data_IF_851436082536
#
_entry.id   IF_851436082536
#
_cell.length_a   1.000
_cell.length_b   1.000
_cell.length_c   1.000
_cell.angle_alpha   90.00
_cell.angle_beta   90.00
_cell.angle_gamma   90.00
#
_symmetry.space_group_name_H-M   'P 1'
#
loop_
_entity.id
_entity.type
_entity.pdbx_description
1 polymer ?
#
# COMPACT_ATOMS: atom_id res chain seq x y z
N UNK A 1 -22.39 -2.34 -10.93
CA UNK A 1 -22.11 -3.23 -9.79
C UNK A 1 -20.71 -3.11 -9.10
N UNK A 2 -20.73 -2.87 -7.81
CA UNK A 2 -19.20 -2.83 -7.27
C UNK A 2 -18.90 -4.38 -7.11
N UNK A 3 -18.05 -5.00 -7.72
CA UNK A 3 -17.55 -6.51 -7.71
C UNK A 3 -17.30 -6.25 -5.87
N UNK A 4 -17.32 -7.16 -5.31
CA UNK A 4 -17.29 -7.35 -3.93
C UNK A 4 -15.50 -8.03 -4.03
N UNK A 5 -14.90 -7.04 -2.91
CA UNK A 5 -13.62 -7.13 -3.25
C UNK A 5 -13.51 -8.58 -2.06
N UNK A 6 -12.44 -9.65 -1.85
CA UNK A 6 -12.68 -10.69 -1.51
C UNK A 6 -11.71 -9.94 -0.07
N UNK A 7 -12.54 -10.64 1.13
CA UNK A 7 -12.03 -9.74 2.66
C UNK A 7 -10.25 -10.35 2.98
N UNK A 8 -9.98 -11.05 2.21
CA UNK A 8 -8.14 -11.90 2.13
C UNK A 8 -7.84 -11.56 0.80
N UNK A 9 -6.58 -11.01 0.55
CA UNK A 9 -5.53 -10.43 -0.20
C UNK A 9 -4.53 -10.76 0.40
N UNK A 10 -3.53 -11.33 -1.10
CA UNK A 10 -2.53 -11.96 -0.70
C UNK A 10 -1.35 -10.62 -1.13
N UNK A 11 -0.42 -10.08 -0.96
CA UNK A 11 0.59 -8.84 -1.25
C UNK A 11 1.39 -10.04 -1.77
N UNK A 12 1.49 -9.30 -3.47
CA UNK A 12 2.73 -9.82 -3.85
C UNK A 12 3.93 -9.56 -3.75
N UNK A 13 4.29 -8.43 -2.97
CA UNK A 13 5.61 -8.21 -2.45
C UNK A 13 5.68 -9.44 -1.26
N UNK A 14 5.30 -10.27 -0.50
CA UNK A 14 4.89 -11.27 0.27
C UNK A 14 5.87 -12.66 -0.81
N UNK A 15 5.69 -12.32 -1.96
CA UNK A 15 6.17 -13.89 -2.54
C UNK A 15 7.13 -13.43 -3.92
N UNK A 16 7.82 -12.28 -3.40
CA UNK A 16 8.08 -11.04 -4.68
C UNK A 16 9.52 -12.23 -5.77
N UNK A 17 10.25 -13.27 -4.45
CA UNK A 17 11.45 -13.95 -4.77
C UNK A 17 10.59 -15.17 -6.22
N UNK A 18 9.07 -15.03 -6.17
CA UNK A 18 8.54 -16.07 -7.71
C UNK A 18 8.03 -14.82 -8.43
N UNK A 19 8.31 -13.95 -8.75
CA UNK A 19 8.26 -12.86 -9.71
C UNK A 19 9.45 -12.49 -10.83
N UNK A 20 10.34 -13.36 -10.55
CA UNK A 20 11.49 -12.73 -11.88
C UNK A 20 10.81 -13.60 -13.07
N UNK A 21 10.45 -14.74 -13.39
CA UNK A 21 9.62 -14.97 -14.86
C UNK A 21 8.25 -14.91 -14.88
N UNK A 22 7.69 -14.74 -15.87
CA UNK A 22 6.02 -15.06 -16.07
C UNK A 22 5.93 -16.59 -15.73
N UNK A 23 6.64 -17.41 -15.55
CA UNK A 23 6.61 -19.11 -15.36
C UNK A 23 6.35 -18.70 -13.99
N UNK A 24 7.20 -18.49 -12.80
CA UNK A 24 7.25 -18.21 -11.72
C UNK A 24 6.49 -17.26 -11.22
N UNK A 25 5.75 -16.00 -11.67
CA UNK A 25 5.06 -15.68 -11.46
C UNK A 25 3.49 -16.19 -11.29
N UNK A 26 3.00 -17.13 -12.52
CA UNK A 26 2.25 -17.81 -13.20
C UNK A 26 1.85 -18.96 -11.84
N UNK A 27 3.30 -19.37 -12.08
CA UNK A 27 3.19 -20.75 -10.29
C UNK A 27 2.72 -19.85 -9.15
N UNK A 28 3.41 -18.64 -8.96
CA UNK A 28 2.87 -18.14 -7.13
C UNK A 28 1.21 -17.82 -7.40
N UNK A 29 0.69 -17.30 -8.39
CA UNK A 29 -0.58 -17.12 -8.29
C UNK A 29 -1.48 -18.48 -8.36
N UNK A 30 -1.15 -19.78 -8.78
CA UNK A 30 -1.58 -21.04 -8.79
C UNK A 30 -2.01 -21.71 -7.20
N UNK A 31 -0.39 -21.15 -6.54
CA UNK A 31 -0.14 -21.79 -5.08
C UNK A 31 -1.08 -20.60 -4.24
N UNK A 32 -1.08 -19.33 -4.63
CA UNK A 32 -2.03 -18.43 -3.70
C UNK A 32 -3.32 -18.65 -3.68
N UNK A 33 -3.44 -19.38 -4.94
CA UNK A 33 -5.34 -19.96 -5.13
C UNK A 33 -5.56 -20.91 -4.58
N UNK A 34 -4.29 -21.85 -4.59
CA UNK A 34 -4.21 -23.24 -3.70
C UNK A 34 -4.73 -23.40 -2.51
N UNK A 35 -4.19 -22.47 -1.74
CA UNK A 35 -3.90 -21.86 -0.29
C UNK A 35 -5.57 -21.15 0.05
N UNK A 36 -6.26 -20.54 -1.05
CA UNK A 36 -7.21 -20.08 -0.46
C UNK A 36 -7.88 -18.67 -0.74
N UNK A 37 -6.48 -17.93 -1.46
CA UNK A 37 -7.02 -16.49 -1.53
C UNK A 37 -7.28 -16.03 -2.43
N UNK A 38 -8.28 -14.95 -3.46
CA UNK A 38 -9.42 -14.30 -4.23
C UNK A 38 -9.24 -13.22 -4.43
N UNK A 39 -8.16 -12.80 -3.45
CA UNK A 39 -7.56 -11.46 -3.88
C UNK A 39 -6.60 -11.36 -3.77
N UNK A 40 -5.68 -10.03 -4.79
CA UNK A 40 -3.91 -9.95 -4.85
C UNK A 40 -3.91 -8.95 -4.43
N UNK A 41 -2.96 -7.88 -3.66
CA UNK A 41 -2.61 -6.39 -3.63
C UNK A 41 -1.17 -6.50 -4.65
N UNK A 42 -1.26 -5.45 -6.20
CA UNK A 42 -0.45 -5.48 -6.76
C UNK A 42 1.01 -4.82 -6.27
N UNK A 43 2.11 -5.14 -5.98
CA UNK A 43 3.45 -5.37 -6.15
C UNK A 43 4.13 -4.33 -7.74
N UNK A 44 5.06 -3.91 -7.43
CA UNK A 44 5.90 -3.41 -8.45
C UNK A 44 7.16 -4.04 -8.44
N UNK A 45 7.08 -5.36 -9.25
CA UNK A 45 8.43 -6.36 -8.37
C UNK A 45 8.38 -7.21 -9.48
N UNK A 46 9.81 -7.69 -9.93
CA UNK A 46 9.87 -8.63 -10.62
C UNK A 46 9.43 -8.41 -11.98
N UNK A 47 8.62 -9.35 -12.76
CA UNK A 47 8.02 -9.23 -14.15
C UNK A 47 7.31 -8.28 -14.69
N UNK A 48 6.77 -7.46 -13.43
CA UNK A 48 5.43 -6.78 -13.53
C UNK A 48 6.38 -5.27 -12.57
N UNK A 49 7.69 -5.09 -12.68
CA UNK A 49 8.32 -3.88 -12.11
C UNK A 49 8.47 -3.09 -13.46
N UNK A 50 8.26 -1.46 -13.13
CA UNK A 50 8.79 -0.51 -13.95
C UNK A 50 7.77 0.32 -14.61
N UNK A 51 8.01 0.84 -15.68
CA UNK A 51 6.78 1.64 -16.35
C UNK A 51 6.07 0.95 -17.82
N UNK A 52 7.13 0.17 -18.39
CA UNK A 52 7.10 -0.55 -19.21
C UNK A 52 7.53 -2.16 -19.03
N UNK A 53 6.74 -3.03 -17.54
CA UNK A 53 7.31 -4.53 -17.03
C UNK A 53 7.33 -5.67 -18.20
N UNK A 54 7.81 -6.23 -17.97
CA UNK A 54 7.82 -7.63 -19.03
C UNK A 54 6.35 -8.32 -19.27
N UNK A 55 6.29 -8.78 -18.09
CA UNK A 55 4.36 -8.61 -18.34
C UNK A 55 3.73 -7.89 -18.17
N UNK A 56 2.83 -6.85 -19.72
CA UNK A 56 2.15 -6.00 -19.47
C UNK A 56 1.16 -6.06 -18.35
N UNK A 57 0.60 -4.88 -18.13
CA UNK A 57 -0.44 -5.32 -16.90
C UNK A 57 -2.18 -5.60 -17.41
N UNK A 58 -2.39 -5.43 -18.72
CA UNK A 58 -3.47 -6.19 -19.30
C UNK A 58 -3.28 -7.42 -19.19
N UNK A 59 -2.35 -8.25 -19.46
CA UNK A 59 -1.65 -9.68 -19.12
C UNK A 59 -1.51 -10.12 -17.56
N UNK A 60 -1.36 -9.41 -17.38
CA UNK A 60 -1.17 -9.44 -15.37
C UNK A 60 -2.52 -9.73 -14.85
N UNK A 61 -3.51 -9.15 -15.43
CA UNK A 61 -4.64 -8.81 -15.23
C UNK A 61 -5.52 -10.29 -15.61
N UNK A 62 -5.56 -10.63 -16.87
CA UNK A 62 -5.85 -11.98 -17.38
C UNK A 62 -5.32 -12.75 -16.83
N UNK A 63 -4.47 -13.10 -16.08
CA UNK A 63 -3.37 -14.05 -15.48
C UNK A 63 -4.41 -13.77 -14.14
N UNK A 64 -4.62 -12.91 -13.04
CA UNK A 64 -5.10 -12.75 -12.44
C UNK A 64 -6.75 -13.61 -12.33
N UNK A 65 -7.01 -13.17 -13.08
CA UNK A 65 -8.69 -13.60 -13.75
C UNK A 65 -8.68 -15.53 -14.13
N UNK A 66 -8.11 -15.87 -14.57
CA UNK A 66 -7.54 -16.90 -14.91
C UNK A 66 -7.41 -17.99 -13.57
N UNK A 67 -6.98 -17.01 -12.91
CA UNK A 67 -6.71 -18.15 -11.36
C UNK A 67 -7.43 -17.95 -10.53
N UNK A 68 -8.60 -17.01 -10.89
CA UNK A 68 -9.73 -16.83 -9.92
C UNK A 68 -9.67 -15.61 -8.82
N UNK A 69 -8.41 -15.09 -9.30
CA UNK A 69 -7.71 -13.64 -8.43
C UNK A 69 -8.33 -12.51 -8.68
N UNK A 70 -8.70 -11.38 -7.88
CA UNK A 70 -8.80 -10.05 -8.14
C UNK A 70 -7.62 -9.16 -7.81
N UNK A 71 -7.57 -7.86 -8.58
CA UNK A 71 -6.34 -7.01 -7.43
C UNK A 71 -7.39 -5.97 -6.64
N UNK A 72 -6.89 -6.03 -5.66
CA UNK A 72 -7.82 -5.43 -4.36
C UNK A 72 -7.10 -3.32 -4.47
N UNK A 73 -5.35 -3.88 -4.58
CA UNK A 73 -5.36 -2.51 -4.21
C UNK A 73 -3.67 -2.52 -5.22
N UNK A 74 -3.11 -1.53 -5.31
CA UNK A 74 -1.91 -1.58 -5.76
C UNK A 74 -0.73 -0.66 -4.50
N UNK A 75 0.12 -0.62 -4.60
CA UNK A 75 1.66 0.12 -4.18
C UNK A 75 1.75 0.57 -5.34
N UNK A 76 1.93 2.80 -5.13
CA UNK A 76 3.20 3.07 -5.97
C UNK A 76 3.35 4.20 -5.63
N UNK A 77 4.82 5.10 -5.95
CA UNK A 77 5.57 5.65 -6.10
C UNK A 77 4.62 6.97 -5.68
N UNK A 78 4.40 8.64 -4.86
CA UNK A 78 4.32 9.17 -4.92
C UNK A 78 4.12 9.76 -6.33
N UNK A 79 5.88 9.87 -6.84
CA UNK A 79 6.37 10.36 -7.73
C UNK A 79 5.81 10.40 -9.13
N UNK A 80 4.89 8.88 -9.09
CA UNK A 80 4.23 8.57 -10.54
C UNK A 80 2.99 9.05 -10.77
N UNK A 81 2.52 9.05 -9.29
CA UNK A 81 1.02 9.39 -9.33
C UNK A 81 0.73 11.12 -9.20
N UNK A 82 1.87 12.06 -8.93
CA UNK A 82 1.77 13.17 -9.03
C UNK A 82 2.33 13.77 -11.00
N UNK A 83 2.99 12.94 -11.12
CA UNK A 83 3.82 13.66 -12.47
C UNK A 83 3.04 12.74 -13.36
N UNK A 84 2.57 11.42 -13.02
CA UNK A 84 2.08 10.84 -14.40
C UNK A 84 0.37 10.24 -13.83
N UNK A 85 -0.51 11.68 -13.08
CA UNK A 85 -1.97 11.16 -12.67
C UNK A 85 -2.72 10.22 -13.99
N UNK A 86 -2.60 10.81 -15.09
CA UNK A 86 -3.53 10.45 -15.98
C UNK A 86 -3.18 8.76 -16.39
N UNK A 87 -1.61 8.04 -16.36
CA UNK A 87 -1.20 7.32 -16.95
C UNK A 87 -1.44 6.16 -15.68
N UNK A 88 -1.07 6.41 -14.21
CA UNK A 88 -1.29 5.57 -13.53
C UNK A 88 -3.06 5.94 -13.25
N UNK A 89 -3.54 6.19 -13.21
CA UNK A 89 -5.48 5.92 -13.16
C UNK A 89 -5.95 5.12 -14.40
N UNK A 90 -5.23 4.87 -15.59
CA UNK A 90 -5.32 3.79 -16.74
C UNK A 90 -4.58 2.74 -16.27
N UNK A 91 -3.60 2.94 -15.60
CA UNK A 91 -2.36 1.69 -14.63
C UNK A 91 -3.93 0.98 -14.27
N UNK A 92 -4.13 1.55 -12.98
CA UNK A 92 -5.30 1.13 -11.67
C UNK A 92 -6.24 0.29 -11.94
N UNK A 93 -7.13 1.11 -13.23
CA UNK A 93 -7.95 0.80 -13.91
C UNK A 93 -7.60 -0.56 -15.03
N UNK A 94 -6.55 -0.84 -15.46
CA UNK A 94 -6.13 -2.14 -16.48
C UNK A 94 -5.90 -3.13 -15.53
N UNK A 95 -5.16 -2.80 -14.38
CA UNK A 95 -5.50 -4.14 -13.24
C UNK A 95 -6.84 -4.49 -12.41
N UNK A 96 -7.73 -3.20 -12.72
CA UNK A 96 -8.93 -3.37 -11.57
C UNK A 96 -9.04 -2.63 -10.16
N UNK A 97 -8.00 -2.26 -9.99
CA UNK A 97 -8.15 -1.62 -8.49
C UNK A 97 -8.64 -0.46 -7.91
N UNK A 98 -9.20 -0.60 -7.13
CA UNK A 98 -9.80 0.40 -6.57
C UNK A 98 -9.29 1.81 -5.64
N UNK A 99 -7.72 0.83 -5.00
CA UNK A 99 -7.07 1.82 -4.18
C UNK A 99 -5.82 1.46 -4.61
N UNK A 100 -5.12 3.20 -4.18
CA UNK A 100 -3.86 2.55 -4.26
C UNK A 100 -3.19 3.53 -3.01
N UNK A 101 -2.10 2.91 -2.82
CA UNK A 101 -1.46 3.23 -1.33
C UNK A 101 0.15 3.98 -1.57
N UNK A 102 0.56 4.78 -0.91
CA UNK A 102 1.82 5.48 -0.83
C UNK A 102 2.60 4.22 0.31
N UNK A 103 3.54 4.06 0.31
CA UNK A 103 4.65 3.27 0.82
C UNK A 103 5.10 4.27 2.37
N UNK A 104 5.84 5.61 1.72
CA UNK A 104 6.52 6.76 2.24
C UNK A 104 6.54 7.74 1.17
N UNK A 105 6.63 8.68 1.97
CA UNK A 105 7.15 10.49 1.47
C UNK A 105 8.42 10.01 0.50
N UNK A 106 8.27 10.63 -0.83
CA UNK A 106 9.38 10.68 -1.36
C UNK A 106 9.77 12.23 -1.47
N UNK A 107 11.17 12.10 -1.85
CA UNK A 107 11.61 13.61 -1.95
C UNK A 107 10.90 14.46 -3.38
N UNK A 108 10.54 15.91 -2.94
CA UNK A 108 11.44 16.41 -2.47
C UNK A 108 10.74 16.96 -0.61
N UNK A 109 9.98 15.80 -0.21
CA UNK A 109 9.88 15.50 1.33
C UNK A 109 10.88 14.19 2.49
N UNK A 110 10.79 15.27 3.60
CA UNK A 110 11.71 14.23 4.21
C UNK A 110 10.28 14.01 5.23
N UNK A 111 10.99 12.56 5.00
CA UNK A 111 9.69 11.50 6.12
C UNK A 111 9.87 11.45 7.26
N UNK A 112 10.57 12.37 7.96
CA UNK A 112 10.87 12.60 9.62
C UNK A 112 10.74 13.73 9.50
N UNK A 113 9.71 14.83 9.39
CA UNK A 113 9.55 16.09 9.50
C UNK A 113 8.42 16.52 9.01
N UNK A 114 7.61 16.92 10.49
CA UNK A 114 6.14 17.17 10.11
C UNK A 114 5.86 17.98 9.16
N UNK A 115 6.70 19.07 9.03
CA UNK A 115 6.27 20.17 7.94
C UNK A 115 6.16 19.35 6.68
N UNK A 116 7.35 18.19 5.88
CA UNK A 116 7.12 17.89 5.39
C UNK A 116 5.80 17.19 4.77
N UNK A 117 5.11 16.66 5.45
CA UNK A 117 3.55 15.87 5.80
C UNK A 117 2.63 17.02 5.58
N UNK A 118 2.74 18.45 6.06
CA UNK A 118 1.94 19.20 5.82
C UNK A 118 2.11 19.85 4.35
N UNK A 119 2.65 20.13 3.92
CA UNK A 119 3.78 20.16 2.91
C UNK A 119 2.84 19.44 1.66
N UNK A 120 2.83 17.89 2.04
CA UNK A 120 2.19 17.02 0.93
C UNK A 120 0.83 17.01 1.24
N UNK A 121 0.20 17.33 2.32
CA UNK A 121 -1.00 17.07 2.06
C UNK A 121 -2.03 18.34 1.34
N UNK A 122 -1.31 19.32 1.26
CA UNK A 122 -1.77 20.28 0.32
C UNK A 122 -1.18 19.82 -1.17
N UNK A 123 -0.38 19.89 -1.54
CA UNK A 123 0.00 19.22 -2.93
C UNK A 123 -0.62 17.78 -3.41
N UNK A 124 -0.73 16.63 -2.36
CA UNK A 124 -1.89 15.59 -2.75
C UNK A 124 -3.11 16.02 -3.36
N UNK A 125 -3.64 17.17 -3.01
CA UNK A 125 -4.99 17.49 -3.02
C UNK A 125 -5.90 17.33 -4.57
N UNK A 126 -4.91 17.86 -5.54
CA UNK A 126 -5.01 17.63 -6.88
C UNK A 126 -5.43 16.38 -7.63
N UNK A 127 -4.05 15.45 -6.87
CA UNK A 127 -4.00 13.81 -7.37
C UNK A 127 -5.04 13.03 -6.71
N UNK A 128 -5.45 13.66 -5.25
CA UNK A 128 -6.60 12.99 -4.56
C UNK A 128 -8.41 13.31 -5.36
N UNK A 129 -7.99 14.26 -5.88
CA UNK A 129 -9.48 14.85 -6.43
C UNK A 129 -9.81 13.83 -8.01
N UNK A 130 -8.14 13.92 -8.65
CA UNK A 130 -8.17 13.48 -10.45
C UNK A 130 -8.91 11.32 -10.18
N UNK A 131 -7.95 11.25 -8.65
CA UNK A 131 -8.38 10.01 -9.06
C UNK A 131 -9.70 9.20 -8.11
N UNK A 132 -10.32 10.48 -7.33
CA UNK A 132 -11.70 9.86 -7.16
C UNK A 132 -13.18 10.58 -7.83
N UNK A 133 -12.31 11.22 -9.21
CA UNK A 133 -13.22 11.33 -10.21
C UNK A 133 -13.14 10.31 -11.29
N UNK A 134 -12.35 9.25 -11.61
CA UNK A 134 -11.87 8.27 -11.84
C UNK A 134 -12.48 6.90 -11.21
N UNK A 135 -12.81 7.11 -10.06
CA UNK A 135 -13.73 6.08 -9.54
C UNK A 135 -12.46 5.42 -7.82
N UNK A 136 -11.24 5.91 -8.15
CA UNK A 136 -10.08 5.14 -7.34
C UNK A 136 -9.77 6.32 -5.91
N UNK A 137 -9.45 5.27 -5.37
CA UNK A 137 -9.20 6.24 -3.82
C UNK A 137 -7.30 5.37 -3.27
N UNK A 138 -7.10 7.15 -2.65
CA UNK A 138 -5.61 6.80 -2.44
C UNK A 138 -5.40 6.97 -0.84
N UNK A 139 -4.50 6.02 -0.59
CA UNK A 139 -4.31 6.24 0.50
C UNK A 139 -2.52 6.42 0.99
N UNK A 140 -2.35 5.37 2.47
CA UNK A 140 -1.05 5.67 2.74
C UNK A 140 -0.52 4.37 3.82
N UNK A 141 0.29 3.59 3.85
CA UNK A 141 0.53 2.39 3.73
C UNK A 141 1.77 3.29 4.78
N UNK A 142 1.91 2.80 6.31
CA UNK A 142 2.91 3.42 7.42
C UNK A 142 3.41 2.37 7.48
N UNK A 143 4.88 2.90 8.02
CA UNK A 143 6.43 2.05 8.56
C UNK A 143 5.71 2.29 10.22
N UNK A 144 7.01 2.14 10.44
CA UNK A 144 7.55 2.64 12.22
C UNK A 144 8.15 3.84 12.21
N UNK A 145 8.52 4.77 11.30
CA UNK A 145 9.40 5.80 11.52
C UNK A 145 8.37 6.80 11.63
N UNK A 146 6.77 6.44 11.17
CA UNK A 146 6.11 7.57 11.29
C UNK A 146 5.54 7.66 13.03
N UNK A 147 5.59 6.85 13.37
CA UNK A 147 5.65 6.47 14.75
C UNK A 147 6.56 7.58 15.79
N UNK A 148 7.70 8.47 15.32
CA UNK A 148 8.31 8.88 15.96
C UNK A 148 7.99 10.03 16.02
N UNK A 149 8.04 10.98 17.54
CA UNK A 149 7.48 12.00 18.46
C UNK A 149 8.05 13.09 17.95
N UNK A 150 7.81 13.62 16.37
CA UNK A 150 8.69 14.90 15.77
C UNK A 150 7.44 15.61 15.24
N UNK A 151 6.15 15.93 15.64
CA UNK A 151 5.35 16.73 15.60
C UNK A 151 5.09 17.63 16.17
N UNK A 152 4.66 19.10 15.73
CA UNK A 152 5.01 20.73 16.35
C UNK A 152 4.71 20.33 18.19
N UNK A 153 3.72 19.40 18.00
CA UNK A 153 3.01 19.30 19.95
C UNK A 153 3.34 18.18 20.68
N UNK A 154 4.99 17.47 19.94
CA UNK A 154 5.26 16.06 20.67
C UNK A 154 4.33 14.86 20.25
N UNK A 155 3.09 15.20 19.67
CA UNK A 155 2.46 13.86 18.78
C UNK A 155 3.34 13.08 17.67
N UNK A 156 3.21 11.91 17.63
CA UNK A 156 3.96 11.55 16.37
C UNK A 156 3.57 11.77 14.78
N UNK A 157 4.32 11.46 14.31
CA UNK A 157 4.27 12.10 12.90
C UNK A 157 2.96 11.02 12.29
N UNK A 158 2.69 10.11 12.53
CA UNK A 158 1.49 9.31 11.92
C UNK A 158 -0.02 10.40 12.38
N UNK A 159 0.15 10.60 13.89
CA UNK A 159 -1.30 11.54 14.72
C UNK A 159 -0.90 12.77 14.02
N UNK A 160 -0.27 13.20 13.46
CA UNK A 160 0.11 14.85 12.94
C UNK A 160 -0.51 14.42 11.43
N UNK A 161 -0.04 13.51 10.19
CA UNK A 161 -0.08 13.10 9.35
C UNK A 161 -2.51 12.51 9.42
N UNK A 162 -2.75 12.17 10.50
CA UNK A 162 -4.19 12.10 10.46
C UNK A 162 -5.15 12.86 10.10
N UNK A 163 -4.27 14.14 10.94
CA UNK A 163 -5.00 15.37 11.25
C UNK A 163 -4.88 16.30 10.33
N UNK A 164 -3.96 16.16 9.39
CA UNK A 164 -3.41 17.05 8.05
C UNK A 164 -3.63 16.48 6.85
N UNK A 165 -3.57 15.34 6.50
CA UNK A 165 -4.15 14.54 5.68
C UNK A 165 -5.75 14.81 5.36
N UNK A 166 -5.96 15.37 3.69
CA UNK A 166 -7.67 15.61 3.40
C UNK A 166 -8.39 14.02 4.03
N UNK A 167 -9.65 14.38 4.29
CA UNK A 167 -10.10 13.22 4.89
C UNK A 167 -10.42 12.40 3.67
N UNK A 168 -10.60 12.03 2.24
CA UNK A 168 -10.76 11.99 1.32
C UNK A 168 -9.28 10.98 1.61
N UNK A 169 -8.46 11.14 1.88
CA UNK A 169 -7.04 10.31 1.89
C UNK A 169 -7.33 9.39 3.11
N UNK A 170 -6.78 7.58 2.47
CA UNK A 170 -6.90 6.93 3.35
C UNK A 170 -6.05 6.46 4.26
N UNK A 171 -5.84 5.18 4.94
CA UNK A 171 -5.06 4.49 4.99
C UNK A 171 -5.01 3.08 5.10
N UNK A 172 -3.50 2.78 5.04
CA UNK A 172 -3.23 0.88 5.17
C UNK A 172 -2.55 0.49 6.65
N UNK A 173 -3.03 1.03 7.36
CA UNK A 173 -2.32 0.48 8.37
C UNK A 173 -1.61 -1.30 8.45
N UNK A 174 -0.45 -1.25 8.75
CA UNK A 174 0.40 -2.49 8.77
C UNK A 174 0.51 -2.46 10.47
N UNK A 175 -0.16 -3.87 11.12
CA UNK A 175 0.01 -3.73 12.48
C UNK A 175 1.30 -4.38 13.13
N UNK A 176 2.10 -4.75 12.17
CA UNK A 176 3.33 -5.35 12.78
C UNK A 176 4.32 -3.90 12.77
N UNK A 177 4.31 -3.05 11.65
CA UNK A 177 5.05 -1.54 11.71
C UNK A 177 4.66 -0.85 13.16
N UNK A 178 3.40 -1.22 13.31
CA UNK A 178 2.70 0.33 14.02
C UNK A 178 3.37 -0.40 15.90
N UNK A 179 3.01 -2.22 15.96
CA UNK A 179 4.06 -2.71 17.17
C UNK A 179 5.36 -2.32 17.14
N UNK A 180 6.18 -2.15 15.69
CA UNK A 180 7.40 -1.80 15.80
C UNK A 180 7.81 -0.63 16.23
N UNK A 181 7.51 0.36 15.84
CA UNK A 181 6.76 1.92 16.41
C UNK A 181 6.55 2.27 17.72
N UNK A 182 6.00 0.80 18.61
CA UNK A 182 6.12 0.77 19.85
C UNK A 182 4.52 1.32 20.43
N UNK A 183 3.53 1.68 19.38
CA UNK A 183 1.99 1.64 19.65
C UNK A 183 0.77 0.59 19.91
N UNK A 184 0.01 0.23 20.50
CA UNK A 184 -0.52 -0.51 20.11
C UNK A 184 -1.55 -0.50 18.99
N UNK A 185 -1.46 -1.46 17.81
CA UNK A 185 -2.25 -1.07 17.00
C UNK A 185 -4.17 -1.15 17.31
N UNK A 186 -4.74 -1.63 18.18
CA UNK A 186 -6.05 -1.01 18.55
C UNK A 186 -6.02 -0.17 18.59
N UNK A 187 -5.26 1.28 19.24
CA UNK A 187 -5.20 2.17 19.67
C UNK A 187 -5.49 3.04 18.19
N UNK A 188 -4.78 2.54 16.96
CA UNK A 188 -4.02 3.36 15.93
C UNK A 188 -5.80 3.16 15.00
N UNK A 189 -6.26 1.63 14.88
CA UNK A 189 -6.79 1.50 14.28
C UNK A 189 -8.30 1.48 14.26
N UNK A 190 -8.43 2.33 16.05
CA UNK A 190 -9.68 3.02 16.83
C UNK A 190 -10.12 4.49 16.12
N UNK A 191 -8.85 4.84 15.82
CA UNK A 191 -8.69 6.35 15.15
C UNK A 191 -8.78 6.77 13.93
N UNK A 192 -8.78 5.47 13.04
CA UNK A 192 -8.66 5.84 11.54
C UNK A 192 -9.98 5.04 11.20
N UNK A 193 -10.92 5.14 12.33
CA UNK A 193 -12.39 4.88 11.96
C UNK A 193 -13.22 5.37 10.44
N UNK A 194 -13.21 4.72 9.62
CA UNK A 194 -13.91 4.97 8.65
C UNK A 194 -12.85 5.41 7.56
N UNK A 195 -11.34 5.53 7.91
CA UNK A 195 -10.64 5.12 6.77
C UNK A 195 -9.88 4.26 6.04
N UNK A 196 -10.49 3.35 6.56
CA UNK A 196 -9.47 2.10 6.62
C UNK A 196 -9.86 0.78 5.99
N UNK A 197 -9.80 1.26 4.37
CA UNK A 197 -10.13 0.37 3.37
C UNK A 197 -9.47 -1.13 3.32
N UNK A 198 -8.25 -1.06 3.91
CA UNK A 198 -7.46 -2.38 4.15
C UNK A 198 -6.56 -2.30 5.40
N UNK A 199 -6.17 -3.29 5.77
CA UNK A 199 -4.90 -3.62 6.94
C UNK A 199 -3.84 -4.34 6.14
N UNK A 200 -2.51 -4.21 6.26
CA UNK A 200 -1.53 -5.27 6.55
C UNK A 200 -1.44 -5.86 8.01
N UNK A 201 -2.35 -7.47 7.57
CA UNK A 201 -1.64 -8.37 9.01
C UNK A 201 -0.43 -9.14 8.99
N UNK A 202 0.46 -8.15 9.32
CA UNK A 202 1.99 -9.01 9.63
C UNK A 202 1.94 -9.42 10.88
N UNK A 203 3.06 -10.48 11.02
CA UNK A 203 2.88 -11.11 12.37
C UNK A 203 4.69 -11.31 12.80
N UNK A 204 5.15 -10.91 13.67
CA UNK A 204 7.01 -10.98 14.09
C UNK A 204 7.01 -12.45 14.85
N UNK A 205 8.39 -13.12 14.53
CA UNK A 205 8.45 -13.78 15.31
C UNK A 205 10.06 -13.07 15.94
N UNK A 206 10.46 -12.85 17.66
CA UNK A 206 12.14 -12.76 18.03
C UNK A 206 12.45 -13.71 18.36
N UNK A 207 13.71 -13.79 17.26
CA UNK A 207 14.69 -14.88 17.35
C UNK A 207 15.91 -14.31 18.39
N UNK A 208 15.65 -14.75 19.58
CA UNK A 208 16.94 -14.88 20.10
C UNK A 208 18.27 -14.88 19.46
N UNK A 209 19.49 -13.51 19.43
CA UNK A 209 20.73 -13.85 18.59
C UNK A 209 21.78 -14.37 20.17
N UNK A 210 22.22 -14.97 19.48
CA UNK A 210 23.24 -15.65 21.11
C UNK A 210 24.44 -14.92 21.16
N UNK A 211 24.46 -13.95 22.05
CA UNK A 211 25.08 -13.17 22.57
C UNK A 211 24.55 -11.87 22.93
N UNK A 212 23.48 -11.64 23.09
CA UNK A 212 22.23 -10.29 23.38
C UNK A 212 22.21 -11.31 25.18
N UNK A 213 23.24 -10.94 25.88
CA UNK A 213 23.10 -11.07 27.26
C UNK A 213 22.01 -10.18 27.85
N UNK A 214 20.94 -10.16 28.97
CA UNK A 214 20.28 -9.90 29.56
C UNK A 214 21.28 -8.76 30.47
#
# INVERSE_FOLDING_TARGET
MVKEIPQIAAQLYCVQDYLGTVKEFEFALDQLHQIGYRAVQYANRGVLAGDNPELSLVRAREAFERKGLVCSSAHRPWSALRDNTDIEIERLQTLGCSYVFLNFLEQPYDMHEADSYRRFSIDSVPVIQALEDAGLQIGFHNHSHEFQRNGPDGETLFEFMVECFDERFLFEPDVYWISNGAIDPAEVLARLKGRIPCVHVKDAEVIPVEGDGA
#
